data_IF_871745913660
#
_entry.id   IF_871745913660
#
_cell.length_a   1.000
_cell.length_b   1.000
_cell.length_c   1.000
_cell.angle_alpha   90.00
_cell.angle_beta   90.00
_cell.angle_gamma   90.00
#
_symmetry.space_group_name_H-M   'P 1'
#
loop_
_entity.id
_entity.type
_entity.pdbx_description
1 polymer ?
#
# COMPACT_ATOMS: atom_id res chain seq x y z
N UNK A 1 1.43 16.23 6.06
CA UNK A 1 1.68 15.45 4.78
C UNK A 1 2.99 14.12 5.52
N UNK A 2 2.29 13.17 5.09
CA UNK A 2 3.73 12.24 5.22
C UNK A 2 3.62 11.11 4.10
N UNK A 3 4.76 10.32 3.88
CA UNK A 3 5.13 9.30 3.09
C UNK A 3 5.87 8.33 3.73
N UNK A 4 5.10 6.71 3.60
CA UNK A 4 5.93 5.76 3.86
C UNK A 4 6.23 4.89 2.97
N UNK A 5 7.10 3.85 3.34
CA UNK A 5 7.49 2.68 2.26
C UNK A 5 7.30 1.80 3.40
N UNK A 6 6.69 0.67 3.01
CA UNK A 6 5.97 -0.29 3.61
C UNK A 6 6.38 -1.62 3.04
N UNK A 7 7.52 -2.83 2.96
CA UNK A 7 7.65 -3.91 2.87
C UNK A 7 7.73 -4.64 2.95
N UNK A 8 7.11 -6.20 2.02
CA UNK A 8 7.36 -7.01 2.46
C UNK A 8 7.21 -8.41 1.67
N UNK A 9 7.76 -9.75 2.16
CA UNK A 9 7.37 -10.92 1.10
C UNK A 9 6.57 -11.98 1.80
N UNK A 10 5.81 -12.19 0.58
CA UNK A 10 5.04 -13.28 0.79
C UNK A 10 5.85 -14.75 0.53
N UNK A 11 4.78 -15.50 1.17
CA UNK A 11 5.11 -17.07 0.86
C UNK A 11 5.15 -17.17 -0.56
N UNK A 12 5.87 -17.89 -1.17
CA UNK A 12 6.18 -17.92 -2.62
C UNK A 12 4.45 -18.42 -3.52
N UNK A 13 3.72 -19.10 -2.85
CA UNK A 13 2.34 -19.71 -3.02
C UNK A 13 1.62 -18.88 -2.54
N UNK A 14 1.79 -17.91 -1.78
CA UNK A 14 0.54 -16.57 -1.71
C UNK A 14 1.05 -15.62 -2.52
N UNK A 15 1.81 -15.10 -3.40
CA UNK A 15 1.53 -13.71 -3.98
C UNK A 15 1.00 -13.67 -4.59
N UNK A 16 0.69 -14.39 -5.37
CA UNK A 16 -0.59 -13.83 -6.24
C UNK A 16 -1.70 -13.85 -6.03
N UNK A 17 -2.56 -14.39 -4.52
CA UNK A 17 -3.56 -14.43 -3.78
C UNK A 17 -3.69 -12.97 -2.85
N UNK A 18 -2.37 -12.52 -2.92
CA UNK A 18 -1.64 -10.91 -2.00
C UNK A 18 -1.70 -9.91 -2.97
N UNK A 19 -1.31 -9.98 -4.51
CA UNK A 19 -1.46 -9.58 -5.86
C UNK A 19 -3.70 -9.22 -5.84
N UNK A 20 -3.90 -10.14 -5.86
CA UNK A 20 -5.60 -9.74 -6.13
C UNK A 20 -6.17 -9.41 -4.83
N UNK A 21 -5.76 -9.22 -3.60
CA UNK A 21 -6.47 -8.12 -2.29
C UNK A 21 -5.99 -7.20 -2.81
N UNK A 22 -4.40 -6.55 -2.91
CA UNK A 22 -4.50 -5.49 -3.39
C UNK A 22 -4.75 -4.56 -4.79
N UNK A 23 -4.99 -5.65 -5.34
CA UNK A 23 -6.11 -4.98 -6.79
C UNK A 23 -7.25 -4.58 -6.03
N UNK A 24 -7.94 -5.38 -4.98
CA UNK A 24 -9.13 -4.66 -4.97
C UNK A 24 -9.39 -3.73 -3.77
N UNK A 25 -8.28 -3.28 -3.37
CA UNK A 25 -7.86 -1.98 -2.64
C UNK A 25 -8.02 -0.67 -3.88
N UNK A 26 -6.85 -1.09 -4.97
CA UNK A 26 -7.28 0.17 -5.84
C UNK A 26 -8.43 0.01 -6.63
N UNK A 27 -9.21 -1.09 -7.20
CA UNK A 27 -10.17 -0.93 -7.35
C UNK A 27 -11.15 -0.08 -6.96
N UNK A 28 -11.39 -0.03 -5.31
CA UNK A 28 -12.26 0.37 -4.38
C UNK A 28 -11.35 1.88 -4.59
N UNK A 29 -10.38 2.19 -4.37
CA UNK A 29 -9.91 3.78 -4.78
C UNK A 29 -10.23 4.45 -5.44
N UNK A 30 -10.17 3.91 -6.92
CA UNK A 30 -10.86 4.19 -8.19
C UNK A 30 -12.23 4.65 -8.15
N UNK A 31 -13.02 4.04 -7.91
CA UNK A 31 -14.49 3.79 -7.45
C UNK A 31 -14.91 5.04 -6.46
N UNK A 32 -14.03 5.07 -5.27
CA UNK A 32 -14.42 6.22 -3.89
C UNK A 32 -13.89 7.52 -4.32
N UNK A 33 -12.43 7.32 -4.87
CA UNK A 33 -11.71 8.65 -5.36
C UNK A 33 -11.21 9.31 -3.91
N UNK A 34 -11.05 8.98 -2.72
CA UNK A 34 -10.85 9.48 -1.30
C UNK A 34 -9.83 10.94 -1.89
N UNK A 35 -10.33 11.90 -1.28
CA UNK A 35 -9.35 12.89 -1.00
C UNK A 35 -8.40 13.07 -0.34
N UNK A 36 -6.78 13.43 -0.65
CA UNK A 36 -5.59 13.33 0.71
C UNK A 36 -4.64 12.19 0.64
N UNK A 37 -5.00 11.20 -0.25
CA UNK A 37 -3.92 10.37 -0.55
C UNK A 37 -3.53 9.48 -1.78
N UNK A 38 -2.40 9.35 -1.90
CA UNK A 38 -1.48 8.39 -3.00
C UNK A 38 -1.12 7.55 -2.61
N UNK A 39 -1.55 6.70 -3.47
CA UNK A 39 -0.86 5.22 -3.45
C UNK A 39 -0.04 4.31 -4.69
N UNK A 40 0.56 3.71 -4.29
CA UNK A 40 1.05 2.98 -5.31
C UNK A 40 1.50 1.76 -4.41
N UNK A 41 1.44 0.58 -5.30
CA UNK A 41 2.24 -0.61 -4.97
C UNK A 41 3.28 -1.24 -6.05
N UNK A 42 4.03 -1.68 -5.78
CA UNK A 42 5.13 -2.29 -6.76
C UNK A 42 5.42 -4.13 -6.17
N UNK A 43 5.77 -4.96 -6.98
CA UNK A 43 5.69 -6.29 -6.99
C UNK A 43 7.00 -6.52 -7.80
N UNK A 44 7.87 -7.60 -7.04
CA UNK A 44 9.23 -8.06 -7.28
C UNK A 44 9.01 -9.11 -7.81
N UNK A 45 9.96 -10.10 -8.71
CA UNK A 45 9.69 -11.73 -8.78
C UNK A 45 9.95 -12.20 -7.67
N UNK A 46 10.47 -12.13 -6.46
CA UNK A 46 10.88 -12.62 -5.37
C UNK A 46 9.61 -12.67 -4.42
N UNK A 47 8.02 -12.19 -5.09
CA UNK A 47 7.03 -12.56 -3.72
C UNK A 47 7.38 -11.39 -3.10
N UNK A 48 8.51 -10.12 -3.28
CA UNK A 48 8.75 -8.61 -2.35
C UNK A 48 7.60 -8.13 -3.15
N UNK A 49 6.83 -7.15 -1.73
CA UNK A 49 5.65 -6.27 -2.58
C UNK A 49 6.38 -4.81 -1.57
N UNK A 50 6.09 -4.05 -2.54
CA UNK A 50 6.54 -2.18 -2.04
C UNK A 50 5.26 -1.48 -2.29
N UNK A 51 4.67 -0.76 -0.98
CA UNK A 51 3.71 -0.01 -0.76
C UNK A 51 3.83 1.37 -0.75
N UNK A 52 3.82 2.25 -1.35
CA UNK A 52 4.28 3.92 -1.64
C UNK A 52 3.21 4.80 -1.03
N UNK A 53 2.50 5.21 0.07
CA UNK A 53 2.05 5.99 0.51
C UNK A 53 1.92 7.09 1.26
N UNK A 54 1.32 8.45 0.45
CA UNK A 54 1.27 9.43 1.03
C UNK A 54 -0.21 9.78 2.02
N UNK A 55 0.03 10.57 2.34
CA UNK A 55 -1.47 10.62 3.24
C UNK A 55 -0.84 12.60 3.37
N UNK A 56 -1.92 13.34 2.90
CA UNK A 56 -1.66 15.08 3.40
C UNK A 56 -1.86 15.19 4.19
N UNK A 57 -2.72 15.13 5.02
CA UNK A 57 -3.52 15.39 6.24
C UNK A 57 -3.27 14.25 7.41
N UNK A 58 -2.43 14.33 8.46
CA UNK A 58 -2.25 13.80 8.97
C UNK A 58 -2.53 14.06 10.46
N UNK A 59 -3.46 14.59 10.26
CA UNK A 59 -3.97 15.08 11.68
C UNK A 59 -5.65 14.02 11.64
N UNK A 60 -6.20 13.87 10.25
CA UNK A 60 -7.40 13.16 9.79
C UNK A 60 -7.49 11.93 9.70
N UNK A 61 -8.82 11.01 9.96
CA UNK A 61 -8.41 9.40 9.89
C UNK A 61 -8.01 9.23 8.62
N UNK A 62 -7.38 8.05 8.87
CA UNK A 62 -6.20 7.40 7.29
C UNK A 62 -7.72 7.03 6.73
N UNK A 63 -7.24 8.00 5.34
CA UNK A 63 -8.59 7.87 4.21
C UNK A 63 -8.84 5.82 4.06
N UNK A 64 -7.52 4.99 4.05
CA UNK A 64 -7.63 3.68 3.48
C UNK A 64 -8.05 2.97 4.60
N UNK A 65 -8.18 3.35 5.83
CA UNK A 65 -9.08 2.63 6.69
C UNK A 65 -10.63 2.46 6.33
N UNK A 66 -10.98 2.77 6.10
CA UNK A 66 -12.44 3.36 5.36
C UNK A 66 -12.84 2.63 4.39
N UNK A 67 -11.73 1.82 3.85
CA UNK A 67 -12.09 0.98 2.30
C UNK A 67 -12.26 -0.50 3.29
N UNK A 68 -13.23 -0.97 2.54
CA UNK A 68 -13.29 -2.63 3.32
C UNK A 68 -12.63 -3.53 2.70
N UNK A 69 -12.37 -3.43 1.49
CA UNK A 69 -11.01 -4.19 0.78
C UNK A 69 -9.42 -3.65 1.46
N UNK A 70 -9.28 -3.00 2.00
CA UNK A 70 -7.95 -2.40 3.15
C UNK A 70 -7.90 -3.15 4.23
N UNK A 71 -9.32 -3.41 4.66
CA UNK A 71 -9.26 -4.51 6.04
C UNK A 71 -9.31 -5.51 5.16
N UNK A 72 -9.94 -5.79 4.59
CA UNK A 72 -9.35 -7.79 3.98
C UNK A 72 -8.35 -8.08 3.33
N UNK A 73 -7.32 -6.85 2.79
CA UNK A 73 -6.04 -7.14 2.38
C UNK A 73 -5.22 -7.35 3.83
N UNK A 74 -5.46 -6.51 4.93
CA UNK A 74 -5.21 -6.48 6.04
C UNK A 74 -4.99 -7.46 6.85
N UNK A 75 -6.57 -8.42 6.68
CA UNK A 75 -6.35 -9.28 7.80
C UNK A 75 -5.81 -10.95 6.89
N UNK A 76 -4.72 -11.63 7.67
CA UNK A 76 -4.36 -12.67 7.63
C UNK A 76 -2.79 -11.81 6.61
N UNK A 77 -2.01 -10.48 6.61
CA UNK A 77 -1.20 -10.59 6.23
C UNK A 77 -0.07 -11.25 6.45
N UNK A 78 0.00 -11.38 7.91
CA UNK A 78 0.99 -11.63 8.73
C UNK A 78 1.53 -13.16 8.09
N UNK A 79 0.22 -13.88 8.30
CA UNK A 79 0.20 -14.98 7.63
C UNK A 79 0.81 -15.49 6.60
N UNK A 80 0.54 -14.59 5.20
CA UNK A 80 0.91 -14.49 4.37
C UNK A 80 2.18 -14.35 3.33
N UNK A 81 2.75 -14.05 4.83
CA UNK A 81 4.57 -13.51 4.86
C UNK A 81 5.02 -14.25 5.04
N UNK A 82 6.52 -14.29 4.22
CA UNK A 82 7.49 -15.54 4.52
C UNK A 82 8.54 -14.12 5.24
N UNK A 83 8.32 -12.74 4.72
CA UNK A 83 8.92 -11.71 5.77
C UNK A 83 8.30 -10.74 6.13
N UNK A 84 7.74 -10.35 7.31
CA UNK A 84 6.59 -9.52 8.04
C UNK A 84 6.71 -7.82 7.48
N UNK A 85 6.09 -7.73 7.35
CA UNK A 85 5.94 -5.47 7.21
C UNK A 85 7.19 -4.88 7.77
N UNK A 86 7.89 -4.70 7.40
CA UNK A 86 8.25 -3.31 7.28
C UNK A 86 7.54 -1.57 7.15
N UNK A 87 7.29 -0.93 7.95
CA UNK A 87 7.29 0.63 7.62
C UNK A 87 7.97 1.58 7.80
N UNK A 88 8.50 2.52 6.79
CA UNK A 88 9.48 3.76 7.34
C UNK A 88 8.75 5.01 6.47
N UNK A 89 8.90 5.43 7.37
CA UNK A 89 8.77 7.14 6.79
C UNK A 89 9.92 7.90 6.08
N UNK A 90 9.51 8.03 5.12
CA UNK A 90 10.78 8.69 4.46
C UNK A 90 9.73 9.93 3.55
N UNK A 91 11.13 10.75 3.17
CA UNK A 91 11.11 12.44 2.65
C UNK A 91 11.28 11.86 0.92
N UNK A 92 10.29 12.85 0.14
CA UNK A 92 10.14 12.28 -1.05
C UNK A 92 11.35 13.62 -1.61
N UNK A 93 12.67 12.92 -2.32
CA UNK A 93 13.64 13.36 -2.61
C UNK A 93 13.34 14.90 -3.90
N UNK A 94 12.67 13.89 -4.65
CA UNK A 94 12.23 14.42 -6.38
C UNK A 94 11.36 13.60 -6.80
N UNK A 95 10.75 13.94 -7.90
CA UNK A 95 9.95 12.71 -8.93
C UNK A 95 10.07 13.44 -10.06
N UNK A 96 9.84 12.75 -10.98
CA UNK A 96 9.06 13.03 -12.10
C UNK A 96 8.73 11.73 -13.21
N UNK A 97 7.13 12.57 -13.64
CA UNK A 97 6.53 11.10 -14.36
C UNK A 97 5.39 10.66 -13.07
N UNK A 98 5.86 10.33 -12.06
CA UNK A 98 5.23 9.94 -10.96
C UNK A 98 4.70 10.16 -10.05
N UNK A 99 3.37 10.50 -9.77
CA UNK A 99 2.84 11.78 -8.90
C UNK A 99 2.60 10.73 -7.94
N UNK A 100 3.64 10.62 -6.82
CA UNK A 100 3.48 10.38 -5.29
C UNK A 100 3.64 11.67 -4.25
N UNK A 101 4.37 12.58 -5.04
CA UNK A 101 4.38 13.73 -4.09
C UNK A 101 3.79 14.58 -4.43
N UNK A 102 3.15 15.86 -3.83
CA UNK A 102 3.10 17.10 -4.32
C UNK A 102 3.72 18.08 -4.70
#
# INVERSE_FOLDING_TARGET
>A
MSTRVIRYRTQPDRADENQKLVEDVFAELAERQPAGVRYACLRGPDGSFFHVVTIEDDDAPHPLLDLPAFGRFQAGIGERCAEQPVAVEVGVVGSYGLDISR
#
